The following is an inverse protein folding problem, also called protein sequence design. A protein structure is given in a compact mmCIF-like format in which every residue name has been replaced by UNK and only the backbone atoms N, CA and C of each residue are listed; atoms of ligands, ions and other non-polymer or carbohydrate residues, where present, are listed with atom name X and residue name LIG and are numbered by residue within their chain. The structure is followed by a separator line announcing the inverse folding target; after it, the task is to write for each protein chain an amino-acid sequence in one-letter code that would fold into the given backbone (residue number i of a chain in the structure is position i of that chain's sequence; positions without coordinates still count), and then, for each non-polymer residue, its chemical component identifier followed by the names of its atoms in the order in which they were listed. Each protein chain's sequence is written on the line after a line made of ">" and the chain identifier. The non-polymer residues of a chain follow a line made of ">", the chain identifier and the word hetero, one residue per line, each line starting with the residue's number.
data_IF_099181566984
#
_entry.id   IF_099181566984
#
_cell.length_a   1.000
_cell.length_b   1.000
_cell.length_c   1.000
_cell.angle_alpha   90.00
_cell.angle_beta   90.00
_cell.angle_gamma   90.00
#
_symmetry.space_group_name_H-M   'P 1'
#
loop_
_entity.id
_entity.type
_entity.pdbx_description
1 polymer ?
#
# COMPACT_ATOMS: atom_id res chain seq x y z
N UNK A 1 5.20 61.26 -63.83
CA UNK A 1 4.93 61.80 -62.83
C UNK A 1 4.84 60.90 -61.93
N UNK A 2 5.88 61.53 -60.86
CA UNK A 2 5.91 59.93 -59.63
C UNK A 2 5.42 60.96 -58.53
N UNK A 3 4.90 60.53 -57.60
CA UNK A 3 3.93 60.64 -56.15
C UNK A 3 5.78 60.36 -54.95
N UNK A 4 5.73 61.40 -54.57
CA UNK A 4 6.52 61.22 -53.40
C UNK A 4 5.63 60.71 -52.24
N UNK A 5 6.60 59.58 -51.34
CA UNK A 5 5.75 59.25 -50.13
C UNK A 5 6.22 60.50 -48.65
N UNK A 6 4.81 60.53 -47.91
CA UNK A 6 5.13 61.41 -46.85
C UNK A 6 5.46 60.79 -45.46
N UNK A 7 6.20 61.40 -45.19
CA UNK A 7 6.69 60.76 -43.86
C UNK A 7 5.88 60.31 -42.47
N UNK A 8 5.71 59.24 -41.67
CA UNK A 8 4.51 59.52 -40.74
C UNK A 8 5.81 59.46 -39.25
N UNK A 9 4.93 60.42 -39.02
CA UNK A 9 5.31 61.09 -37.69
C UNK A 9 5.62 59.81 -36.70
N UNK A 10 6.53 59.31 -36.12
CA UNK A 10 6.50 58.45 -34.54
C UNK A 10 5.94 59.39 -33.53
N UNK A 11 5.04 59.39 -32.49
CA UNK A 11 4.41 59.84 -31.81
C UNK A 11 5.24 58.84 -30.48
N UNK A 12 6.11 59.62 -29.58
CA UNK A 12 6.81 59.04 -28.33
C UNK A 12 6.05 59.06 -27.21
N UNK A 13 5.44 57.59 -27.18
CA UNK A 13 4.81 57.21 -26.17
C UNK A 13 5.64 57.78 -24.62
N UNK A 14 5.41 58.43 -23.41
CA UNK A 14 5.64 58.95 -22.63
C UNK A 14 5.54 57.95 -21.62
N UNK A 15 6.61 57.41 -20.76
CA UNK A 15 5.98 55.89 -20.10
C UNK A 15 5.74 56.67 -18.67
N UNK A 16 4.30 55.81 -18.20
CA UNK A 16 3.71 55.99 -17.07
C UNK A 16 4.72 56.87 -15.59
N UNK A 17 4.33 57.48 -14.97
CA UNK A 17 4.54 58.20 -13.67
C UNK A 17 4.51 57.42 -13.06
N UNK A 18 5.24 56.55 -11.92
CA UNK A 18 4.94 55.97 -10.60
C UNK A 18 4.55 56.41 -9.83
N UNK A 19 3.11 55.75 -9.60
CA UNK A 19 2.43 55.41 -8.21
C UNK A 19 2.53 55.79 -7.33
N UNK A 20 2.81 56.77 -6.69
CA UNK A 20 2.48 57.36 -5.07
C UNK A 20 1.91 56.06 -4.14
N UNK A 21 2.93 55.49 -3.93
CA UNK A 21 2.67 54.16 -2.84
C UNK A 21 1.60 55.41 -1.94
N UNK A 22 0.35 55.52 -1.54
CA UNK A 22 -1.06 55.64 -0.57
C UNK A 22 -0.09 55.12 1.00
N UNK A 23 0.13 55.91 1.90
CA UNK A 23 1.04 55.36 3.32
C UNK A 23 -0.47 54.38 3.83
N UNK A 24 0.15 53.03 3.97
CA UNK A 24 -0.84 52.55 4.82
C UNK A 24 -1.46 52.82 6.13
N UNK A 25 -2.68 52.59 6.52
CA UNK A 25 -3.00 52.74 7.41
C UNK A 25 -2.46 52.05 8.67
N UNK A 26 -2.05 52.30 10.30
CA UNK A 26 -1.71 51.67 10.99
C UNK A 26 -2.61 50.48 11.11
N UNK A 27 -2.32 49.38 10.62
CA UNK A 27 -2.94 48.32 11.08
C UNK A 27 -2.89 47.60 11.90
N UNK A 28 -3.65 47.42 12.90
CA UNK A 28 -3.61 46.84 14.20
C UNK A 28 -2.69 45.22 13.89
N UNK A 29 -1.76 45.79 14.32
CA UNK A 29 -0.94 44.29 14.74
C UNK A 29 -1.40 43.94 15.92
N UNK A 30 -2.50 42.58 15.64
CA UNK A 30 -2.65 41.50 16.55
C UNK A 30 -1.61 40.75 16.72
N UNK A 31 -0.88 40.84 18.24
CA UNK A 31 0.45 40.24 18.72
C UNK A 31 -0.30 39.00 18.76
N UNK A 32 -0.52 37.97 17.93
CA UNK A 32 -0.51 36.44 18.19
C UNK A 32 0.92 36.43 18.74
N UNK A 33 0.32 35.67 20.30
CA UNK A 33 2.06 35.02 21.02
C UNK A 33 2.00 33.98 20.48
N UNK A 34 2.90 33.31 20.21
CA UNK A 34 3.12 31.88 19.73
C UNK A 34 3.07 31.24 18.23
N UNK A 35 3.35 32.68 17.46
CA UNK A 35 3.80 32.75 15.61
C UNK A 35 4.90 31.85 16.11
N UNK A 36 5.14 30.25 15.47
CA UNK A 36 6.58 29.87 15.24
C UNK A 36 7.27 30.24 13.74
N UNK A 37 8.05 31.04 13.65
CA UNK A 37 8.36 31.02 12.61
C UNK A 37 9.79 29.98 12.21
N UNK A 38 9.72 29.44 11.31
CA UNK A 38 10.46 28.27 10.58
C UNK A 38 10.97 28.48 9.24
N UNK A 39 12.53 28.68 8.79
CA UNK A 39 12.13 28.65 7.43
C UNK A 39 11.67 28.20 6.50
N UNK A 40 11.64 28.49 5.56
CA UNK A 40 10.68 26.95 4.80
C UNK A 40 11.33 25.79 3.90
N UNK A 41 12.78 26.23 3.89
CA UNK A 41 13.71 25.30 3.55
C UNK A 41 14.03 23.92 4.80
N UNK A 42 14.39 24.65 6.07
CA UNK A 42 13.86 23.72 6.74
C UNK A 42 12.72 23.22 7.24
N UNK A 43 11.59 23.77 7.09
CA UNK A 43 9.93 22.88 7.79
C UNK A 43 9.95 22.26 6.12
N UNK A 44 10.33 21.93 4.85
CA UNK A 44 10.14 21.32 3.81
C UNK A 44 11.26 19.80 3.78
N UNK A 45 12.52 20.31 4.28
CA UNK A 45 13.15 18.97 4.28
C UNK A 45 12.53 18.19 5.32
N UNK A 46 12.60 18.79 7.17
CA UNK A 46 11.75 17.83 8.37
C UNK A 46 10.63 17.04 6.98
N UNK A 47 9.74 17.78 7.34
CA UNK A 47 8.68 17.50 6.79
C UNK A 47 8.59 16.80 5.59
N UNK A 48 9.73 16.49 4.50
CA UNK A 48 9.82 15.69 3.47
C UNK A 48 10.43 14.49 4.16
N UNK A 49 11.08 14.85 5.43
CA UNK A 49 11.91 12.98 5.78
C UNK A 49 11.20 12.42 6.73
N UNK A 50 9.76 13.35 7.55
CA UNK A 50 8.82 12.70 8.22
C UNK A 50 8.05 11.58 7.52
N UNK A 51 7.87 12.53 5.86
CA UNK A 51 6.90 11.76 5.18
C UNK A 51 7.63 11.01 4.98
N UNK A 52 8.74 10.87 4.58
CA UNK A 52 9.76 9.61 3.60
C UNK A 52 9.60 8.18 4.47
N UNK A 53 10.05 8.64 5.84
CA UNK A 53 9.86 8.08 6.72
C UNK A 53 8.81 6.73 7.09
N UNK A 54 7.77 7.52 7.06
CA UNK A 54 6.49 7.04 7.23
C UNK A 54 5.98 5.82 6.18
N UNK A 55 6.15 6.73 5.15
CA UNK A 55 5.86 5.77 3.46
C UNK A 55 6.89 4.66 3.20
N UNK A 56 7.98 4.71 4.42
CA UNK A 56 8.78 3.59 4.50
C UNK A 56 8.37 2.09 5.18
N UNK A 57 7.81 2.88 6.68
CA UNK A 57 7.75 2.11 7.63
C UNK A 57 6.37 1.66 7.64
N UNK A 58 5.19 2.73 7.52
CA UNK A 58 4.33 1.98 7.76
C UNK A 58 3.46 2.32 6.35
N UNK A 59 3.08 2.35 5.33
CA UNK A 59 2.68 2.72 4.59
C UNK A 59 2.58 1.77 3.15
N UNK A 60 4.06 1.49 2.33
CA UNK A 60 4.65 1.15 1.56
C UNK A 60 4.91 -0.18 1.01
N UNK A 61 5.73 -1.02 2.43
CA UNK A 61 6.42 -2.23 2.58
C UNK A 61 5.36 -2.96 3.04
N UNK A 62 5.69 -4.23 2.72
CA UNK A 62 5.13 -5.44 3.17
C UNK A 62 6.17 -6.03 4.77
N UNK A 63 5.67 -5.91 5.58
CA UNK A 63 6.77 -6.74 6.59
C UNK A 63 6.91 -8.24 6.68
N UNK A 64 8.28 -8.72 6.44
CA UNK A 64 8.67 -10.07 5.73
C UNK A 64 8.39 -11.08 6.54
N UNK A 65 7.87 -10.78 7.65
CA UNK A 65 7.21 -12.05 8.53
C UNK A 65 5.81 -12.73 8.27
N UNK A 66 4.93 -11.13 7.76
CA UNK A 66 3.68 -12.09 7.39
C UNK A 66 3.30 -11.36 6.02
N UNK A 67 4.09 -10.78 5.10
CA UNK A 67 4.22 -10.47 4.31
C UNK A 67 2.94 -9.17 3.49
N UNK A 68 2.29 -8.69 4.50
CA UNK A 68 1.55 -7.56 4.65
C UNK A 68 1.82 -6.45 4.75
N UNK A 69 1.60 -5.23 4.23
CA UNK A 69 1.32 -3.92 4.26
C UNK A 69 0.32 -3.73 5.36
N UNK A 70 0.90 -2.63 6.11
CA UNK A 70 -0.07 -2.20 7.58
C UNK A 70 -1.50 -2.15 7.13
N UNK A 71 -1.93 -1.47 6.27
CA UNK A 71 -3.69 -1.41 5.71
C UNK A 71 -4.33 -2.92 5.66
N UNK A 72 -2.99 -3.94 4.72
CA UNK A 72 -3.76 -4.82 4.61
C UNK A 72 -3.85 -5.84 6.06
N UNK A 73 -3.09 -6.07 7.12
CA UNK A 73 -2.55 -6.87 8.26
C UNK A 73 -3.99 -5.95 9.22
N UNK A 74 -4.60 -5.01 8.85
CA UNK A 74 -5.70 -4.23 9.86
C UNK A 74 -6.68 -4.41 9.34
N UNK A 75 -7.03 -4.78 8.15
CA UNK A 75 -8.28 -5.04 7.08
C UNK A 75 -8.32 -6.67 7.79
N UNK A 76 -7.45 -7.92 7.76
CA UNK A 76 -7.31 -8.72 7.61
C UNK A 76 -8.09 -9.27 9.51
N UNK A 77 -7.19 -8.22 9.81
CA UNK A 77 -7.61 -7.97 11.97
C UNK A 77 -9.01 -7.50 12.22
N UNK A 78 -9.07 -6.97 11.28
CA UNK A 78 -10.57 -6.01 11.77
C UNK A 78 -11.96 -7.65 11.22
N UNK A 79 -11.13 -7.67 10.04
CA UNK A 79 -12.33 -9.09 9.54
C UNK A 79 -12.21 -10.70 10.48
N UNK A 80 -11.52 -10.96 11.45
CA UNK A 80 -11.49 -11.58 12.02
C UNK A 80 -12.28 -11.27 13.65
N UNK A 81 -11.98 -9.85 13.83
CA UNK A 81 -12.84 -9.66 15.44
C UNK A 81 -14.42 -9.20 14.50
N UNK A 82 -14.59 -8.94 13.53
CA UNK A 82 -16.00 -8.96 13.38
C UNK A 82 -16.78 -10.73 12.92
N UNK A 83 -15.98 -11.12 13.04
CA UNK A 83 -16.09 -12.91 13.05
C UNK A 83 -16.47 -13.34 11.42
N UNK A 84 -15.83 -12.82 10.81
CA UNK A 84 -16.04 -12.97 9.22
C UNK A 84 -15.00 -14.14 8.84
N UNK A 85 -14.79 -15.06 9.43
CA UNK A 85 -14.48 -16.36 9.16
C UNK A 85 -15.13 -16.91 7.77
N UNK A 86 -14.41 -17.64 7.43
CA UNK A 86 -14.70 -18.46 5.79
C UNK A 86 -15.88 -19.21 5.66
N UNK A 87 -16.43 -18.97 7.20
CA UNK A 87 -17.89 -20.15 7.23
C UNK A 87 -18.98 -19.44 7.65
N UNK A 88 -18.39 -17.99 8.20
CA UNK A 88 -19.44 -16.88 8.28
C UNK A 88 -20.45 -16.57 7.20
N UNK A 89 -21.53 -16.01 7.03
CA UNK A 89 -22.05 -14.94 6.00
C UNK A 89 -21.26 -13.88 5.59
N UNK A 90 -21.05 -13.38 4.71
CA UNK A 90 -21.16 -12.48 3.71
C UNK A 90 -21.76 -10.98 4.51
N UNK A 91 -20.86 -10.01 4.73
CA UNK A 91 -21.23 -9.00 5.17
C UNK A 91 -21.08 -7.59 4.13
N UNK A 92 -21.29 -6.72 4.26
CA UNK A 92 -21.23 -5.34 3.34
C UNK A 92 -19.61 -5.04 3.51
N UNK A 93 -19.09 -5.06 2.86
CA UNK A 93 -17.70 -4.74 2.18
C UNK A 93 -17.60 -2.86 2.94
N UNK A 94 -18.33 -1.88 2.92
CA UNK A 94 -18.55 -1.28 3.67
C UNK A 94 -18.77 -1.25 5.30
N UNK A 95 -19.09 -2.52 5.96
CA UNK A 95 -18.64 -2.33 7.47
C UNK A 95 -17.34 -2.73 7.77
N UNK A 96 -16.61 -3.76 6.78
CA UNK A 96 -15.35 -3.65 7.34
C UNK A 96 -14.65 -2.42 7.09
N UNK A 97 -14.36 -1.95 5.92
CA UNK A 97 -14.29 -0.34 5.82
C UNK A 97 -13.94 0.68 7.21
N UNK A 98 -15.46 0.70 7.22
CA UNK A 98 -15.93 1.34 8.70
C UNK A 98 -15.32 1.11 9.71
N UNK A 99 -15.14 -0.52 10.09
CA UNK A 99 -14.56 -0.58 11.31
C UNK A 99 -12.99 -0.95 11.15
N UNK A 100 -12.35 -0.80 10.18
CA UNK A 100 -10.70 -0.33 9.65
C UNK A 100 -10.37 1.08 10.01
N UNK A 101 -11.45 1.84 9.50
CA UNK A 101 -10.48 3.18 9.94
C UNK A 101 -11.37 3.91 10.85
N UNK A 102 -12.13 3.32 11.30
CA UNK A 102 -12.59 3.67 12.91
C UNK A 102 -11.51 2.72 14.05
N UNK A 103 -11.39 2.33 13.73
CA UNK A 103 -10.38 1.28 14.86
C UNK A 103 -9.20 1.47 14.73
N UNK A 104 -8.35 1.02 13.47
CA UNK A 104 -6.92 1.18 13.06
C UNK A 104 -6.15 1.56 12.55
N UNK A 105 -6.86 2.34 11.43
CA UNK A 105 -6.42 2.93 10.26
C UNK A 105 -6.76 4.07 9.77
N UNK A 106 -6.32 5.56 10.22
CA UNK A 106 -7.07 7.04 9.86
C UNK A 106 -6.77 7.42 8.61
N UNK A 107 -7.03 6.70 7.55
CA UNK A 107 -6.68 6.90 6.57
C UNK A 107 -8.30 7.28 5.75
N UNK A 108 -8.01 7.53 4.37
CA UNK A 108 -9.21 7.21 2.99
C UNK A 108 -9.59 5.62 2.91
N UNK A 109 -11.22 6.13 2.98
CA UNK A 109 -12.08 5.05 2.70
C UNK A 109 -12.06 4.48 1.10
N UNK A 110 -11.75 4.79 0.37
CA UNK A 110 -11.38 4.32 -1.24
C UNK A 110 -10.06 3.56 -0.88
N UNK A 111 -9.02 4.33 -0.24
CA UNK A 111 -7.10 3.45 -0.04
C UNK A 111 -7.83 2.20 0.69
N UNK A 112 -8.17 2.41 1.53
CA UNK A 112 -8.27 0.98 2.28
C UNK A 112 -10.04 -0.06 1.43
N UNK A 113 -10.56 0.33 0.75
CA UNK A 113 -11.08 -0.50 0.30
C UNK A 113 -10.31 -1.22 -1.02
N UNK A 114 -9.50 -0.19 -1.77
CA UNK A 114 -8.88 -0.65 -2.98
C UNK A 114 -7.63 -1.91 -2.69
N UNK A 115 -7.51 -1.93 -1.46
CA UNK A 115 -6.37 -2.83 -0.95
C UNK A 115 -7.66 -3.65 -0.55
N UNK A 116 -8.58 -4.00 -0.38
CA UNK A 116 -9.37 -4.75 0.09
C UNK A 116 -10.21 -5.32 -1.18
N UNK A 117 -10.06 -4.76 -2.38
CA UNK A 117 -9.91 -5.41 -3.73
C UNK A 117 -9.35 -6.41 -4.12
N UNK A 118 -7.98 -5.88 -4.14
CA UNK A 118 -6.76 -6.50 -4.60
C UNK A 118 -6.83 -7.72 -3.73
N UNK A 119 -6.65 -7.81 -2.65
CA UNK A 119 -7.24 -9.04 -1.50
C UNK A 119 -7.76 -10.06 -2.18
N UNK A 120 -8.84 -9.64 -3.30
CA UNK A 120 -9.83 -10.22 -3.03
C UNK A 120 -9.58 -11.13 -4.81
N UNK A 121 -9.19 -10.66 -5.46
CA UNK A 121 -9.06 -10.52 -7.06
C UNK A 121 -8.16 -11.77 -7.05
N UNK A 122 -8.88 -13.14 -7.91
CA UNK A 122 -7.97 -14.02 -7.95
C UNK A 122 -7.25 -14.08 -8.92
N UNK A 123 -7.19 -12.82 -9.89
CA UNK A 123 -5.81 -12.90 -10.44
C UNK A 123 -5.04 -11.90 -10.25
N UNK A 124 -5.02 -10.87 -8.88
CA UNK A 124 -4.39 -10.37 -8.25
C UNK A 124 -3.32 -10.67 -7.48
N UNK A 125 -3.91 -11.69 -6.91
CA UNK A 125 -3.41 -12.41 -5.78
C UNK A 125 -3.66 -13.89 -5.66
N UNK A 126 -2.22 -14.80 -6.33
CA UNK A 126 -2.09 -16.20 -6.05
C UNK A 126 -3.37 -17.02 -4.90
N UNK A 127 -2.74 -16.79 -4.07
CA UNK A 127 -3.89 -17.07 -2.48
C UNK A 127 -4.99 -15.83 -1.80
N UNK A 128 -6.14 -15.71 -2.77
CA UNK A 128 -6.92 -14.79 -2.37
C UNK A 128 -7.14 -14.39 -0.54
N UNK A 129 -7.21 -13.26 -0.19
CA UNK A 129 -7.46 -13.28 1.47
C UNK A 129 -8.54 -13.12 1.81
N UNK A 130 -9.32 -12.31 0.56
CA UNK A 130 -10.96 -12.18 0.91
C UNK A 130 -11.56 -12.58 0.01
N UNK A 131 -12.34 -13.40 0.22
CA UNK A 131 -13.66 -13.86 -0.49
C UNK A 131 -14.76 -12.95 -0.58
N UNK A 132 -14.92 -12.63 -2.02
CA UNK A 132 -15.76 -11.22 -2.57
C UNK A 132 -17.14 -11.77 -2.99
N UNK A 133 -18.32 -11.58 -3.09
CA UNK A 133 -19.54 -11.35 -3.70
C UNK A 133 -19.70 -10.17 -4.09
N UNK A 134 -20.11 -10.12 -5.72
CA UNK A 134 -20.50 -8.91 -5.88
C UNK A 134 -19.45 -8.36 -7.29
N UNK A 135 -19.08 -7.76 -7.99
CA UNK A 135 -18.47 -7.17 -9.02
C UNK A 135 -16.67 -6.72 -7.74
N UNK A 136 -15.86 -7.25 -8.12
CA UNK A 136 -14.60 -7.33 -7.53
C UNK A 136 -13.14 -6.65 -8.60
N UNK A 137 -14.30 -6.40 -10.06
CA UNK A 137 -13.19 -6.25 -11.21
C UNK A 137 -13.00 -7.97 -12.35
N UNK A 138 -12.25 -7.54 -12.73
CA UNK A 138 -11.69 -8.43 -13.67
C UNK A 138 -10.10 -8.31 -14.44
N UNK A 139 -9.59 -9.31 -14.73
CA UNK A 139 -8.16 -9.28 -15.54
C UNK A 139 -7.93 -8.50 -16.83
N UNK A 140 -9.51 -7.77 -17.34
CA UNK A 140 -8.89 -7.02 -18.76
C UNK A 140 -9.28 -5.68 -17.61
N UNK A 141 -10.05 -5.60 -16.40
CA UNK A 141 -10.24 -4.22 -16.19
C UNK A 141 -10.41 -4.25 -14.39
N UNK A 142 -9.21 -4.68 -13.82
CA UNK A 142 -9.11 -4.84 -12.53
C UNK A 142 -9.63 -3.58 -11.71
N UNK A 143 -9.76 -2.22 -12.04
CA UNK A 143 -10.04 -1.30 -11.24
C UNK A 143 -11.73 -0.91 -11.99
N UNK A 144 -12.43 -1.68 -12.36
CA UNK A 144 -13.70 -1.69 -12.91
C UNK A 144 -14.56 -2.28 -11.78
N UNK A 145 -14.37 -2.34 -10.70
CA UNK A 145 -15.54 -3.10 -9.16
C UNK A 145 -16.24 -1.83 -8.59
N UNK A 146 -17.27 -2.70 -8.23
CA UNK A 146 -18.45 -1.50 -7.81
C UNK A 146 -18.22 -1.55 -6.12
N UNK A 147 -18.84 -0.40 -5.71
CA UNK A 147 -18.49 0.38 -4.45
C UNK A 147 -19.20 -0.40 -3.69
N UNK A 148 -18.02 0.09 -2.25
CA UNK A 148 -18.42 -1.17 -1.27
C UNK A 148 -19.51 -1.34 -0.66
N UNK A 149 -20.60 -0.39 -0.51
CA UNK A 149 -21.89 -0.58 -0.51
C UNK A 149 -22.45 -2.03 -1.24
N UNK A 150 -22.43 -2.22 -2.57
CA UNK A 150 -22.55 -3.35 -2.77
C UNK A 150 -21.85 -4.80 -3.03
N UNK A 151 -21.03 -4.69 -2.87
CA UNK A 151 -20.00 -5.62 -2.77
C UNK A 151 -19.98 -6.54 -0.89
N UNK A 152 -19.77 -7.58 -1.25
CA UNK A 152 -20.12 -8.36 0.09
C UNK A 152 -18.72 -9.28 0.39
N UNK A 153 -18.40 -9.65 1.47
CA UNK A 153 -16.90 -10.05 2.10
C UNK A 153 -16.57 -10.80 3.26
N UNK A 154 -15.75 -11.67 3.11
CA UNK A 154 -15.32 -12.57 4.23
C UNK A 154 -14.36 -12.56 4.17
N UNK A 155 -13.41 -13.31 5.25
CA UNK A 155 -11.85 -14.19 4.75
C UNK A 155 -11.84 -15.39 4.03
N UNK A 156 -11.12 -15.73 3.37
CA UNK A 156 -10.71 -17.28 3.06
C UNK A 156 -10.14 -18.16 3.77
N UNK A 157 -10.39 -19.56 3.98
CA UNK A 157 -9.73 -20.10 4.53
C UNK A 157 -8.06 -20.25 4.08
N UNK A 158 -7.45 -19.82 3.34
CA UNK A 158 -6.41 -19.75 3.56
C UNK A 158 -6.02 -18.66 4.35
N UNK A 159 -6.54 -17.03 4.83
CA UNK A 159 -6.71 -16.08 5.61
C UNK A 159 -6.56 -16.85 7.06
N UNK A 160 -7.44 -17.79 7.17
CA UNK A 160 -6.94 -18.39 8.38
C UNK A 160 -5.93 -19.32 9.36
N UNK A 161 -5.05 -18.87 7.69
CA UNK A 161 -3.62 -19.76 8.30
C UNK A 161 -2.40 -18.22 8.90
N UNK A 162 -2.91 -16.94 8.84
CA UNK A 162 -2.51 -15.82 8.76
C UNK A 162 -2.69 -15.73 10.49
N UNK A 163 -4.11 -16.11 11.09
CA UNK A 163 -4.54 -15.49 11.95
C UNK A 163 -4.87 -16.97 13.22
N UNK A 164 -4.36 -18.55 12.80
CA UNK A 164 -4.60 -18.89 13.56
C UNK A 164 -3.77 -19.24 15.24
N UNK A 165 -2.91 -18.58 14.89
CA UNK A 165 -2.16 -18.43 16.33
C UNK A 165 -2.13 -17.28 17.10
N UNK A 166 -3.03 -16.09 16.31
CA UNK A 166 -3.01 -14.60 16.95
C UNK A 166 -2.93 -14.36 18.60
N UNK A 167 -4.41 -15.84 19.30
CA UNK A 167 -4.47 -15.53 20.53
C UNK A 167 -3.87 -16.43 21.14
N UNK A 168 -2.50 -16.97 21.33
CA UNK A 168 -1.24 -17.72 21.40
C UNK A 168 -0.26 -17.59 22.08
N UNK A 169 -0.33 -15.81 22.28
CA UNK A 169 0.99 -15.25 22.22
C UNK A 169 2.21 -15.00 21.63
N UNK A 170 1.70 -15.35 20.60
CA UNK A 170 2.85 -15.66 19.61
C UNK A 170 2.98 -14.27 18.78
N UNK A 171 2.30 -13.07 19.03
CA UNK A 171 2.72 -11.84 18.43
C UNK A 171 3.15 -10.80 19.49
N UNK A 172 3.76 -9.80 19.49
CA UNK A 172 3.51 -8.29 19.98
C UNK A 172 2.39 -7.76 19.54
N UNK A 173 1.59 -7.04 20.53
CA UNK A 173 0.39 -6.39 20.28
C UNK A 173 0.90 -4.88 20.57
N UNK A 174 0.67 -3.46 19.76
CA UNK A 174 1.04 -2.52 19.99
C UNK A 174 -0.45 -1.59 20.38
N UNK A 175 -0.65 -0.65 20.69
CA UNK A 175 -2.29 0.23 20.79
C UNK A 175 -1.93 0.92 19.26
N UNK A 176 -3.44 0.95 19.11
CA UNK A 176 -3.79 1.28 17.97
C UNK A 176 -3.70 3.27 17.78
N UNK A 177 -4.34 3.73 16.19
CA UNK A 177 -3.74 5.30 16.51
C UNK A 177 -4.40 6.24 17.63
N UNK A 178 -5.21 5.80 18.27
CA UNK A 178 -5.59 6.47 19.57
C UNK A 178 -5.73 6.30 20.70
N UNK A 179 -4.65 4.72 20.96
CA UNK A 179 -4.46 4.06 22.29
C UNK A 179 -5.61 3.55 22.82
N UNK A 180 -6.80 3.28 22.23
CA UNK A 180 -7.83 2.83 22.65
C UNK A 180 -7.92 1.39 22.72
N UNK A 181 -7.47 0.69 21.38
CA UNK A 181 -7.14 -0.17 21.57
C UNK A 181 -6.07 -1.50 21.50
N UNK A 182 -6.08 -2.35 20.95
CA UNK A 182 -4.78 -2.98 20.84
C UNK A 182 -4.62 -3.44 19.51
N UNK A 183 -3.32 -3.25 18.41
CA UNK A 183 -3.45 -4.51 17.43
C UNK A 183 -2.28 -5.34 17.23
N UNK A 184 -2.15 -6.47 16.32
CA UNK A 184 -1.48 -6.96 15.84
C UNK A 184 -0.05 -6.33 15.05
N UNK A 185 1.25 -6.37 16.19
CA UNK A 185 2.70 -5.52 14.99
C UNK A 185 2.46 -6.44 13.49
N UNK A 186 2.74 -7.67 13.85
CA UNK A 186 2.70 -8.89 12.66
C UNK A 186 1.90 -9.86 13.04
N UNK A 187 0.96 -10.75 11.71
CA UNK A 187 0.51 -11.91 12.10
C UNK A 187 1.44 -13.08 12.45
N UNK A 188 0.97 -13.86 12.73
CA UNK A 188 1.48 -15.52 13.09
C UNK A 188 1.69 -15.87 12.07
N UNK A 189 1.33 -15.86 11.15
CA UNK A 189 1.41 -16.39 9.72
C UNK A 189 2.11 -17.82 9.08
N UNK A 190 2.54 -18.78 9.79
CA UNK A 190 2.41 -20.03 9.61
C UNK A 190 3.56 -20.60 8.14
N UNK A 191 3.30 -19.38 7.27
CA UNK A 191 3.93 -19.97 5.97
C UNK A 191 4.45 -18.08 5.78
N UNK A 192 5.75 -18.69 4.77
CA UNK A 192 5.87 -17.44 4.51
C UNK A 192 5.20 -16.58 3.26
N UNK A 193 4.04 -15.97 4.01
CA UNK A 193 3.30 -15.11 2.67
C UNK A 193 3.72 -14.27 1.70
N UNK A 194 5.08 -13.63 2.37
CA UNK A 194 5.83 -12.65 1.39
C UNK A 194 6.13 -13.85 -0.28
N UNK A 195 6.41 -14.78 0.36
CA UNK A 195 6.64 -15.73 -1.03
C UNK A 195 5.53 -16.07 -1.69
N UNK A 196 4.25 -16.65 -0.83
CA UNK A 196 2.97 -17.29 -1.37
C UNK A 196 2.53 -16.23 -2.38
N UNK A 197 2.18 -15.03 -1.64
CA UNK A 197 1.54 -14.17 -2.41
C UNK A 197 2.23 -13.16 -3.86
N UNK A 198 3.58 -12.89 -2.90
CA UNK A 198 4.52 -12.14 -3.47
C UNK A 198 3.88 -10.41 -2.89
N UNK A 199 4.64 -9.52 -3.39
CA UNK A 199 4.15 -8.47 -3.03
C UNK A 199 5.28 -7.48 -4.11
N UNK A 200 4.23 -5.85 -3.60
CA UNK A 200 4.93 -4.63 -4.84
C UNK A 200 4.80 -3.79 -4.11
N UNK A 201 5.84 -2.90 -3.87
CA UNK A 201 5.51 -1.86 -3.07
C UNK A 201 6.85 -0.58 -3.40
N UNK A 202 6.52 0.90 -4.16
CA UNK A 202 6.87 2.19 -4.52
C UNK A 202 6.74 3.01 -2.78
N UNK A 203 7.85 2.92 -2.09
CA UNK A 203 8.45 3.93 -0.92
C UNK A 203 9.38 5.49 -1.38
N UNK A 204 9.88 6.19 -0.69
CA UNK A 204 10.25 7.06 -0.86
C UNK A 204 11.57 6.23 -0.83
N UNK A 205 12.89 6.46 -1.94
CA UNK A 205 14.04 6.08 -2.38
C UNK A 205 14.14 4.17 -2.09
N UNK A 206 12.94 3.46 -1.94
CA UNK A 206 13.16 2.43 -2.38
C UNK A 206 11.63 1.37 -2.69
N UNK A 207 11.93 0.09 -3.25
CA UNK A 207 10.80 -0.27 -3.97
C UNK A 207 11.16 -1.72 -3.78
N UNK A 208 10.34 -2.85 -3.67
CA UNK A 208 9.89 -3.96 -3.65
C UNK A 208 9.33 -4.67 -4.73
N UNK A 209 9.40 -5.40 -5.45
CA UNK A 209 8.74 -6.12 -6.22
C UNK A 209 9.49 -8.22 -6.44
N UNK A 210 8.26 -9.04 -5.56
CA UNK A 210 9.05 -9.91 -4.99
C UNK A 210 7.33 -10.88 -5.83
N UNK A 211 7.45 -12.01 -6.72
CA UNK A 211 6.62 -12.77 -7.28
C UNK A 211 6.05 -13.96 -6.50
N UNK A 212 4.86 -14.30 -6.98
CA UNK A 212 4.23 -14.88 -5.76
C UNK A 212 5.33 -16.55 -6.25
N UNK A 213 4.60 -17.39 -5.59
CA UNK A 213 4.97 -18.55 -5.69
C UNK A 213 4.32 -19.90 -4.96
N UNK A 214 4.45 -20.99 -5.77
CA UNK A 214 3.92 -22.13 -5.71
C UNK A 214 4.02 -22.65 -4.25
N UNK A 215 2.75 -22.85 -3.67
CA UNK A 215 2.61 -23.27 -2.14
C UNK A 215 2.82 -24.77 -1.73
N UNK A 216 3.01 -25.39 -2.87
CA UNK A 216 3.59 -26.64 -2.60
C UNK A 216 5.45 -26.66 -2.55
N UNK A 217 5.72 -26.17 -3.50
CA UNK A 217 6.93 -25.87 -3.35
C UNK A 217 7.84 -24.65 -2.62
N UNK A 218 7.15 -23.71 -2.12
CA UNK A 218 7.56 -23.02 -0.94
C UNK A 218 7.39 -23.81 0.56
N UNK A 219 5.87 -25.03 0.84
CA UNK A 219 6.45 -25.95 1.62
C UNK A 219 7.17 -26.70 1.95
N UNK A 220 7.68 -27.51 0.44
CA UNK A 220 8.49 -28.21 0.70
C UNK A 220 10.19 -27.52 0.74
N UNK A 221 10.54 -26.59 0.28
CA UNK A 221 11.70 -25.60 0.76
C UNK A 221 12.02 -25.36 2.20
N UNK A 222 10.30 -25.27 2.86
CA UNK A 222 10.45 -25.23 4.22
C UNK A 222 10.82 -26.22 4.82
N UNK A 223 10.20 -27.48 4.53
CA UNK A 223 10.88 -28.71 5.38
C UNK A 223 12.30 -28.96 4.99
N UNK A 224 12.66 -28.51 3.74
CA UNK A 224 14.17 -28.91 3.61
C UNK A 224 15.44 -28.03 4.50
N UNK A 225 14.62 -26.60 4.69
CA UNK A 225 15.15 -26.01 5.61
C UNK A 225 15.23 -25.94 7.05
N UNK A 226 14.07 -26.44 7.29
CA UNK A 226 13.67 -27.31 9.20
C UNK A 226 15.15 -28.39 9.13
N UNK A 227 14.88 -29.69 7.91
CA UNK A 227 16.02 -30.34 7.76
C UNK A 227 17.58 -30.51 8.00
N UNK A 228 18.02 -29.22 7.33
CA UNK A 228 19.28 -28.56 6.88
C UNK A 228 19.04 -27.21 6.58
N UNK A 229 19.10 -26.25 8.16
CA UNK A 229 20.03 -24.45 8.02
C UNK A 229 19.75 -23.86 7.69
N UNK A 230 21.47 -24.62 7.35
CA UNK A 230 22.95 -24.36 6.18
C UNK A 230 22.32 -24.22 4.87
N UNK A 231 21.35 -25.43 4.21
CA UNK A 231 21.07 -24.87 2.68
C UNK A 231 21.38 -23.33 2.21
N UNK A 232 21.47 -23.89 0.94
CA UNK A 232 21.92 -22.61 0.15
C UNK A 232 20.84 -22.08 -0.87
N UNK A 233 20.74 -20.99 -0.91
CA UNK A 233 19.76 -20.32 -1.99
C UNK A 233 19.32 -21.65 -3.54
N UNK A 234 20.69 -22.04 -3.79
CA UNK A 234 20.72 -23.17 -4.96
C UNK A 234 20.10 -24.44 -4.35
N UNK A 235 20.25 -24.91 -3.52
CA UNK A 235 19.58 -26.35 -2.79
C UNK A 235 18.31 -25.96 -2.84
N UNK A 236 17.73 -24.42 -2.05
CA UNK A 236 16.27 -24.29 -2.17
C UNK A 236 15.58 -24.40 -3.69
N UNK A 237 16.02 -23.59 -4.56
CA UNK A 237 15.50 -23.78 -5.72
C UNK A 237 15.77 -25.21 -6.82
N UNK A 238 15.69 -26.04 -5.61
CA UNK A 238 15.50 -27.68 -6.42
C UNK A 238 14.30 -27.61 -6.08
N UNK A 239 13.69 -27.25 -4.84
CA UNK A 239 11.83 -27.22 -4.79
C UNK A 239 11.36 -25.84 -5.36
N UNK A 240 11.65 -24.84 -5.15
CA UNK A 240 11.00 -24.02 -5.71
C UNK A 240 11.90 -23.47 -7.24
N UNK A 241 11.23 -23.37 -7.88
CA UNK A 241 11.56 -24.04 -9.22
C UNK A 241 10.98 -22.22 -10.01
N UNK A 242 10.67 -21.63 -9.56
CA UNK A 242 10.74 -20.07 -9.97
C UNK A 242 9.14 -18.96 -9.64
N UNK A 243 9.07 -18.30 -9.93
CA UNK A 243 7.42 -17.60 -9.79
C UNK A 243 6.45 -18.35 -10.50
N UNK A 244 5.11 -18.37 -9.79
CA UNK A 244 3.43 -18.71 -9.85
C UNK A 244 2.98 -18.13 -9.87
N UNK A 245 2.28 -16.95 -11.01
CA UNK A 245 1.54 -16.10 -11.20
C UNK A 245 0.01 -16.78 -11.21
N UNK A 246 -0.89 -16.13 -10.99
CA UNK A 246 -2.47 -16.45 -11.11
C UNK A 246 -2.88 -16.38 -12.35
N UNK A 247 -2.38 -15.82 -13.09
CA UNK A 247 -3.43 -15.55 -14.71
C UNK A 247 -2.83 -16.74 -15.30
N UNK A 248 -2.34 -17.97 -15.33
CA UNK A 248 -1.85 -19.16 -16.08
C UNK A 248 -1.43 -18.95 -17.19
N UNK A 249 -0.69 -17.81 -17.13
CA UNK A 249 0.66 -16.93 -18.26
C UNK A 249 1.94 -18.13 -18.23
N UNK A 250 2.74 -18.22 -19.47
CA UNK A 250 4.04 -18.98 -19.51
C UNK A 250 4.63 -18.31 -19.52
N UNK A 251 5.92 -18.74 -18.43
CA UNK A 251 7.09 -17.75 -18.01
C UNK A 251 7.86 -18.33 -19.11
N UNK A 252 8.28 -17.38 -20.37
CA UNK A 252 9.39 -17.67 -21.23
C UNK A 252 10.72 -17.43 -20.58
N UNK A 253 11.00 -16.96 -19.72
CA UNK A 253 12.19 -16.84 -19.01
C UNK A 253 12.99 -17.96 -18.62
N UNK A 254 13.84 -18.19 -19.02
CA UNK A 254 14.88 -19.39 -18.94
C UNK A 254 14.96 -19.80 -17.69
N UNK A 255 15.35 -21.32 -17.33
CA UNK A 255 15.79 -21.55 -15.83
C UNK A 255 17.12 -20.89 -15.75
N UNK A 256 18.40 -20.72 -16.42
CA UNK A 256 19.00 -20.57 -15.98
C UNK A 256 18.95 -19.05 -15.39
N UNK A 257 18.51 -18.17 -16.26
CA UNK A 257 18.01 -16.43 -15.72
C UNK A 257 17.49 -16.14 -14.55
N UNK A 258 16.78 -17.49 -14.80
CA UNK A 258 15.57 -17.40 -12.93
C UNK A 258 16.46 -17.64 -11.96
N UNK A 259 16.97 -18.91 -12.16
CA UNK A 259 18.37 -19.21 -11.47
C UNK A 259 19.77 -18.16 -11.05
N UNK A 260 20.00 -17.74 -11.88
CA UNK A 260 20.13 -16.28 -11.87
C UNK A 260 20.05 -14.44 -11.34
N UNK A 261 18.59 -14.94 -11.17
CA UNK A 261 18.02 -13.39 -10.49
C UNK A 261 17.79 -13.92 -9.05
N UNK A 262 17.75 -15.26 -8.69
CA UNK A 262 17.75 -15.43 -7.09
C UNK A 262 18.65 -15.74 -6.63
N UNK A 263 19.72 -15.83 -6.99
CA UNK A 263 21.05 -16.10 -6.47
C UNK A 263 22.13 -14.46 -6.31
#
# INVERSE_FOLDING_TARGET
>A
MAKKPTARRKSVRKSPKPLRAKAQAPGVRLRVANIERLPLATFTEKAYLDYSMYVVLDRALPHIADGLKPVQRRIVYAMSELGLSAAAKYKKSARTVGDVLGKFHPHGDSACYEAMVLMAQPFSYRYPLIDGQGNWGSPDDPKSFAAMRYTESRLTPFAQALLSELEQGTVAWVPNFDGTLEEPKIMPARLPHVLLNGTTGIAVGMATDIPPHNLREVAAACVRLLEKPDSTTGELMKHIQGPDYPTEAEIVTSKAEIRALYN
#
